data_IF_144026212694
#
_entry.id   IF_144026212694
#
_cell.length_a   1.000
_cell.length_b   1.000
_cell.length_c   1.000
_cell.angle_alpha   90.00
_cell.angle_beta   90.00
_cell.angle_gamma   90.00
#
_symmetry.space_group_name_H-M   'P 1'
#
loop_
_entity.id
_entity.type
_entity.pdbx_description
1 polymer ?
#
# COMPACT_ATOMS: atom_id res chain seq x y z
N UNK A 1 -6.38 8.02 41.79
CA UNK A 1 -5.37 9.22 40.88
C UNK A 1 -5.52 8.92 39.34
N UNK A 2 -6.15 7.67 38.99
CA UNK A 2 -6.52 7.01 37.79
C UNK A 2 -7.53 7.77 36.97
N UNK A 3 -8.20 8.12 37.65
CA UNK A 3 -10.01 8.42 36.62
C UNK A 3 -9.58 9.72 36.09
N UNK A 4 -8.52 10.67 36.55
CA UNK A 4 -8.43 12.10 36.81
C UNK A 4 -7.43 12.36 35.17
N UNK A 5 -6.41 10.97 34.86
CA UNK A 5 -6.05 11.47 33.72
C UNK A 5 -6.41 11.11 32.44
N UNK A 6 -7.53 10.32 32.57
CA UNK A 6 -8.26 9.65 31.50
C UNK A 6 -9.56 10.86 30.90
N UNK A 7 -10.32 11.49 31.87
CA UNK A 7 -11.19 12.68 31.69
C UNK A 7 -9.94 13.91 30.93
N UNK A 8 -9.24 13.88 31.65
CA UNK A 8 -8.45 14.68 30.82
C UNK A 8 -7.73 14.57 29.59
N UNK A 9 -7.25 13.42 29.17
CA UNK A 9 -7.17 13.25 27.75
C UNK A 9 -8.77 13.17 26.98
N UNK A 10 -9.62 12.77 27.89
CA UNK A 10 -10.99 13.30 26.77
C UNK A 10 -11.01 14.36 26.66
N UNK A 11 -10.87 15.74 27.50
CA UNK A 11 -11.21 16.61 27.01
C UNK A 11 -10.28 17.48 26.46
N UNK A 12 -8.98 16.63 26.12
CA UNK A 12 -7.93 17.44 25.03
C UNK A 12 -8.37 16.56 23.87
N UNK A 13 -8.72 15.25 23.42
CA UNK A 13 -9.37 14.82 22.50
C UNK A 13 -10.40 15.50 21.59
N UNK A 14 -11.56 16.02 23.02
CA UNK A 14 -12.41 16.87 22.13
C UNK A 14 -12.41 18.11 21.88
N UNK A 15 -11.39 19.29 22.35
CA UNK A 15 -10.75 20.21 21.78
C UNK A 15 -10.35 20.27 20.63
N UNK A 16 -9.41 18.80 20.66
CA UNK A 16 -8.22 18.77 19.45
C UNK A 16 -9.61 18.70 18.04
N UNK A 17 -10.84 17.95 18.17
CA UNK A 17 -11.90 17.61 17.51
C UNK A 17 -12.52 19.11 17.12
N UNK A 18 -12.70 19.73 18.20
CA UNK A 18 -13.83 21.15 17.89
C UNK A 18 -12.84 21.88 17.11
N UNK A 19 -11.60 22.02 17.70
CA UNK A 19 -10.48 22.88 16.63
C UNK A 19 -10.38 22.05 15.13
N UNK A 20 -10.44 21.20 15.01
CA UNK A 20 -10.34 20.38 13.19
C UNK A 20 -11.65 20.87 12.67
N UNK A 21 -12.81 20.50 13.30
CA UNK A 21 -13.87 21.36 12.87
C UNK A 21 -14.32 22.10 12.56
N UNK A 22 -13.93 23.42 13.26
CA UNK A 22 -13.53 24.97 12.76
C UNK A 22 -13.03 25.03 11.93
N UNK A 23 -11.32 24.54 12.13
CA UNK A 23 -11.29 24.82 10.69
C UNK A 23 -11.56 23.85 8.94
N UNK A 24 -12.50 22.60 9.09
CA UNK A 24 -12.62 22.25 8.20
C UNK A 24 -13.64 22.92 7.94
N UNK A 25 -14.61 23.97 8.52
CA UNK A 25 -15.45 24.85 8.15
C UNK A 25 -15.28 25.86 7.29
N UNK A 26 -13.98 26.92 7.99
CA UNK A 26 -13.23 28.11 7.80
C UNK A 26 -12.47 28.12 6.57
N UNK A 27 -11.97 26.77 6.16
CA UNK A 27 -11.26 26.45 5.31
C UNK A 27 -11.76 25.31 4.37
N UNK A 28 -13.06 25.31 4.41
CA UNK A 28 -13.85 24.23 3.51
C UNK A 28 -13.66 24.43 2.35
N UNK A 29 -13.68 25.66 1.50
CA UNK A 29 -13.24 25.93 -0.46
C UNK A 29 -11.63 25.61 -0.34
N UNK A 30 -10.85 25.89 0.08
CA UNK A 30 -9.55 25.35 -0.02
C UNK A 30 -9.84 23.81 0.18
N UNK A 31 -10.15 23.05 1.27
CA UNK A 31 -10.01 21.76 1.14
C UNK A 31 -10.83 20.71 0.13
N UNK A 32 -12.06 21.70 -0.26
CA UNK A 32 -12.64 20.92 -1.73
C UNK A 32 -11.71 21.77 -3.15
N UNK A 33 -11.14 22.43 -2.91
CA UNK A 33 -10.48 22.68 -4.33
C UNK A 33 -8.70 21.62 -4.26
N UNK A 34 -8.76 21.50 -3.40
CA UNK A 34 -7.20 20.72 -2.99
C UNK A 34 -7.89 19.25 -2.63
N UNK A 35 -9.04 18.57 -2.63
CA UNK A 35 -9.64 17.38 -2.90
C UNK A 35 -9.60 17.15 -4.52
N UNK A 36 -10.18 18.22 -5.04
CA UNK A 36 -10.09 18.06 -6.44
C UNK A 36 -9.17 18.19 -7.37
N UNK A 37 -7.80 18.96 -7.14
CA UNK A 37 -6.29 18.18 -7.53
C UNK A 37 -6.12 17.48 -7.08
N UNK A 38 -6.63 16.55 -5.75
CA UNK A 38 -5.81 15.36 -5.58
C UNK A 38 -6.39 14.29 -6.65
N UNK A 39 -7.80 14.86 -6.74
CA UNK A 39 -8.51 14.05 -8.01
C UNK A 39 -7.78 13.78 -9.22
N UNK A 40 -7.70 15.04 -9.30
CA UNK A 40 -6.97 15.19 -11.44
C UNK A 40 -6.02 14.29 -11.20
N UNK A 41 -5.09 14.61 -9.98
CA UNK A 41 -3.52 13.72 -9.96
C UNK A 41 -4.09 12.37 -10.14
N UNK A 42 -4.85 12.03 -9.28
CA UNK A 42 -5.17 10.56 -9.39
C UNK A 42 -5.51 9.90 -10.60
N UNK A 43 -6.32 11.02 -11.49
CA UNK A 43 -7.16 10.49 -12.56
C UNK A 43 -5.84 10.41 -13.62
N UNK A 44 -5.20 10.96 -13.56
CA UNK A 44 -4.51 11.81 -14.68
C UNK A 44 -3.08 11.03 -14.72
N UNK A 45 -2.44 11.09 -13.44
CA UNK A 45 -0.91 10.22 -13.37
C UNK A 45 -1.25 8.53 -12.43
N UNK A 46 -1.73 8.94 -11.66
CA UNK A 46 -2.09 7.36 -10.47
C UNK A 46 -2.82 6.51 -11.00
N UNK A 47 -4.32 6.76 -11.56
CA UNK A 47 -4.69 5.87 -11.93
C UNK A 47 -4.42 4.88 -13.61
N UNK A 48 -3.78 5.69 -14.84
CA UNK A 48 -3.39 5.19 -16.22
C UNK A 48 -1.70 4.66 -15.80
N UNK A 49 -1.05 4.86 -14.89
CA UNK A 49 0.08 3.99 -14.16
C UNK A 49 -0.09 2.98 -13.13
N UNK A 50 -1.39 2.45 -13.05
CA UNK A 50 -1.56 1.70 -11.78
C UNK A 50 -1.96 0.47 -12.69
N UNK A 51 -2.98 0.53 -13.68
CA UNK A 51 -4.39 0.16 -14.44
C UNK A 51 -3.15 -0.99 -15.00
N UNK A 52 -1.63 -0.70 -15.82
CA UNK A 52 -1.65 -1.84 -16.71
C UNK A 52 -0.79 -3.08 -15.55
N UNK A 53 -0.09 -2.30 -14.52
CA UNK A 53 0.49 -3.56 -13.50
C UNK A 53 -0.78 -3.89 -12.53
N UNK A 54 -1.97 -3.73 -12.14
CA UNK A 54 -3.04 -4.36 -12.22
C UNK A 54 -3.71 -5.20 -13.06
N UNK A 55 -3.95 -4.65 -14.50
CA UNK A 55 -4.26 -5.93 -15.57
C UNK A 55 -2.78 -7.28 -15.70
N UNK A 56 -2.13 -6.66 -15.45
CA UNK A 56 -0.54 -7.75 -15.59
C UNK A 56 -0.84 -8.46 -14.33
N UNK A 57 -0.61 -8.21 -13.85
CA UNK A 57 -0.46 -8.95 -12.31
C UNK A 57 -1.70 -9.96 -11.90
N UNK A 58 -3.02 -10.05 -12.72
CA UNK A 58 -4.18 -10.43 -12.67
C UNK A 58 -3.89 -11.94 -13.72
N UNK A 59 -3.60 -11.01 -14.78
CA UNK A 59 -3.29 -12.30 -15.68
C UNK A 59 -1.98 -13.29 -15.47
N UNK A 60 -1.40 -12.49 -14.69
CA UNK A 60 -0.01 -13.63 -14.66
C UNK A 60 -0.65 -14.49 -13.43
N UNK A 61 -1.46 -14.21 -12.16
CA UNK A 61 -1.47 -15.35 -11.34
C UNK A 61 -2.50 -16.09 -11.99
N UNK A 62 -3.67 -15.39 -12.80
CA UNK A 62 -4.76 -16.33 -13.51
C UNK A 62 -3.58 -17.58 -14.48
N UNK A 63 -2.67 -17.28 -14.97
CA UNK A 63 -2.14 -18.10 -16.07
C UNK A 63 -1.01 -18.80 -14.78
N UNK A 64 -1.11 -18.86 -13.86
CA UNK A 64 -0.09 -19.58 -13.15
C UNK A 64 1.35 -19.32 -12.29
N UNK A 65 1.66 -17.99 -13.36
CA UNK A 65 2.72 -18.14 -13.85
C UNK A 65 3.82 -17.45 -11.96
N UNK A 66 3.05 -17.23 -11.46
CA UNK A 66 3.30 -16.74 -10.28
C UNK A 66 3.79 -18.18 -9.01
N UNK A 67 3.35 -19.09 -9.30
CA UNK A 67 3.72 -20.90 -8.79
C UNK A 67 5.34 -21.01 -9.46
N UNK A 68 5.34 -20.86 -10.99
CA UNK A 68 6.69 -20.98 -11.52
C UNK A 68 7.27 -20.11 -11.13
N UNK A 69 7.86 -18.92 -10.94
CA UNK A 69 8.61 -17.84 -10.66
C UNK A 69 8.83 -18.18 -9.04
N UNK A 70 7.75 -18.76 -8.17
CA UNK A 70 7.71 -18.93 -7.19
C UNK A 70 8.84 -20.20 -6.67
N UNK A 71 8.32 -20.76 -7.28
CA UNK A 71 9.44 -21.94 -7.13
C UNK A 71 11.04 -21.84 -7.34
N UNK A 72 10.86 -21.03 -8.71
CA UNK A 72 12.15 -20.58 -9.27
C UNK A 72 13.22 -19.72 -8.01
N UNK A 73 12.20 -19.33 -7.74
CA UNK A 73 12.79 -18.25 -6.25
C UNK A 73 12.69 -18.39 -4.82
N UNK A 74 11.98 -19.61 -4.91
CA UNK A 74 11.97 -20.33 -3.17
C UNK A 74 13.25 -20.64 -2.56
N UNK A 75 14.29 -20.96 -3.38
CA UNK A 75 15.39 -21.32 -2.48
C UNK A 75 16.44 -19.61 -2.81
N UNK A 76 15.63 -18.38 -2.50
CA UNK A 76 16.45 -17.27 -1.93
C UNK A 76 15.07 -16.95 -0.62
N UNK A 77 13.96 -16.80 -1.17
CA UNK A 77 13.20 -16.19 -0.28
C UNK A 77 12.47 -17.34 1.06
N UNK A 78 12.63 -18.50 1.16
CA UNK A 78 12.51 -19.22 2.15
C UNK A 78 13.73 -18.92 3.05
N UNK A 79 15.15 -18.42 2.83
CA UNK A 79 15.85 -18.65 3.86
C UNK A 79 16.25 -16.84 3.94
N UNK A 80 16.28 -16.09 3.07
CA UNK A 80 16.11 -14.72 3.32
C UNK A 80 15.07 -13.54 4.07
N UNK A 81 13.65 -14.56 3.85
CA UNK A 81 12.32 -13.66 4.15
C UNK A 81 11.71 -14.37 4.82
N UNK A 82 12.04 -15.87 4.98
CA UNK A 82 10.69 -16.54 5.59
C UNK A 82 9.33 -16.59 5.13
N UNK A 83 9.41 -16.32 4.09
CA UNK A 83 8.06 -16.67 3.02
C UNK A 83 8.09 -17.38 1.82
N UNK A 84 7.01 -18.09 1.42
CA UNK A 84 6.94 -18.81 0.45
C UNK A 84 7.37 -18.32 -0.22
N UNK A 85 7.52 -18.88 -1.87
CA UNK A 85 8.57 -18.67 -3.25
C UNK A 85 7.65 -17.66 -3.69
N UNK A 86 6.13 -18.12 -3.99
CA UNK A 86 5.55 -17.08 -4.01
C UNK A 86 4.94 -15.66 -3.54
N UNK A 87 5.30 -15.45 -2.67
CA UNK A 87 6.02 -14.16 -2.36
C UNK A 87 7.09 -13.54 -2.66
N UNK A 88 7.65 -14.05 -3.40
CA UNK A 88 8.57 -13.59 -4.67
C UNK A 88 8.06 -12.77 -5.56
N UNK A 89 6.78 -12.83 -6.04
CA UNK A 89 6.08 -12.23 -6.61
C UNK A 89 5.38 -10.95 -6.54
N UNK A 90 5.03 -10.90 -5.13
CA UNK A 90 4.34 -9.79 -4.73
C UNK A 90 5.80 -8.72 -3.95
N UNK A 91 6.97 -9.23 -3.97
CA UNK A 91 8.12 -8.59 -4.14
C UNK A 91 8.73 -8.15 -5.34
N UNK A 92 8.29 -8.58 -6.29
CA UNK A 92 8.89 -8.29 -7.66
C UNK A 92 7.68 -6.98 -8.34
N UNK A 93 6.52 -7.35 -7.90
CA UNK A 93 5.54 -6.43 -8.25
C UNK A 93 5.62 -5.06 -7.49
N UNK A 94 5.58 -5.45 -5.98
CA UNK A 94 5.86 -4.17 -5.37
C UNK A 94 7.02 -3.36 -5.76
N UNK A 95 8.06 -3.80 -5.85
CA UNK A 95 9.35 -2.85 -6.26
C UNK A 95 9.13 -2.41 -7.40
N UNK A 96 8.13 -3.15 -8.57
CA UNK A 96 8.15 -2.29 -9.93
C UNK A 96 7.18 -1.29 -9.73
N UNK A 97 6.10 -1.70 -9.06
CA UNK A 97 4.84 -0.77 -8.81
C UNK A 97 4.02 -0.01 -7.59
N UNK A 98 4.99 -0.33 -6.77
CA UNK A 98 4.98 0.35 -5.24
C UNK A 98 3.82 -0.05 -4.68
N UNK A 99 3.41 1.04 -3.85
CA UNK A 99 1.99 0.93 -3.18
C UNK A 99 0.64 0.79 -4.57
N UNK A 100 -0.31 0.77 -4.25
CA UNK A 100 -0.76 -0.28 -3.46
C UNK A 100 -0.83 -2.21 -3.46
N UNK A 101 0.16 -2.68 -4.97
CA UNK A 101 -0.19 -3.78 -5.72
C UNK A 101 0.38 -4.93 -4.68
N UNK A 102 2.06 -4.23 -3.94
CA UNK A 102 2.34 -5.42 -3.24
C UNK A 102 1.27 -6.06 -2.37
N UNK A 103 0.87 -5.04 -1.81
CA UNK A 103 -0.54 -5.41 -0.58
C UNK A 103 -1.47 -6.17 -1.25
N UNK A 104 -2.37 -5.64 -2.38
CA UNK A 104 -3.24 -5.98 -3.37
C UNK A 104 -2.53 -7.98 -3.62
N UNK A 105 -1.62 -8.36 -4.04
CA UNK A 105 -1.22 -9.49 -4.36
C UNK A 105 -1.02 -10.24 -3.14
N UNK A 106 -0.27 -9.70 -2.07
CA UNK A 106 -0.09 -10.05 -0.80
C UNK A 106 -1.87 -10.84 -0.36
N UNK A 107 -2.58 -10.42 -0.41
CA UNK A 107 -3.67 -10.50 0.24
C UNK A 107 -4.83 -11.95 -0.69
N UNK A 108 -4.27 -11.66 -2.52
CA UNK A 108 -4.64 -12.27 -3.05
C UNK A 108 -4.11 -13.86 -2.62
N UNK A 109 -2.57 -13.76 -2.43
CA UNK A 109 -1.65 -15.16 -1.91
C UNK A 109 -2.34 -15.94 -0.86
N UNK A 110 -2.75 -14.94 -0.11
CA UNK A 110 -3.55 -15.23 1.61
C UNK A 110 -4.60 -16.09 1.08
N UNK A 111 -5.65 -15.68 0.42
CA UNK A 111 -6.97 -15.51 -0.10
C UNK A 111 -7.30 -17.15 -0.67
N UNK A 112 -5.95 -17.48 -1.52
CA UNK A 112 -5.43 -18.44 -2.27
C UNK A 112 -4.73 -19.37 -1.32
N UNK A 113 -5.15 -19.27 -0.49
CA UNK A 113 -3.72 -20.17 0.84
C UNK A 113 -2.75 -20.27 0.38
N UNK A 114 -1.83 -19.98 -0.36
CA UNK A 114 -0.98 -20.33 -0.86
C UNK A 114 0.29 -19.30 0.22
N UNK A 115 0.05 -18.54 1.42
CA UNK A 115 1.08 -18.50 2.31
C UNK A 115 -0.11 -18.15 3.47
N UNK A 116 0.73 -18.77 4.84
CA UNK A 116 -0.08 -18.35 6.41
C UNK A 116 -0.46 -17.62 6.19
N UNK A 117 -0.81 -17.03 7.24
CA UNK A 117 -0.93 -15.62 8.48
C UNK A 117 0.28 -15.02 8.14
N UNK A 118 1.03 -15.65 9.34
CA UNK A 118 2.25 -14.75 9.56
C UNK A 118 2.94 -14.41 8.56
N UNK A 119 3.11 -15.53 7.23
CA UNK A 119 4.04 -14.89 6.09
C UNK A 119 3.25 -14.42 5.31
N UNK A 120 1.75 -13.83 5.07
CA UNK A 120 1.24 -13.04 4.60
C UNK A 120 1.61 -11.54 5.02
N UNK A 121 1.62 -11.68 6.44
CA UNK A 121 1.72 -10.15 7.50
C UNK A 121 3.85 -9.95 7.35
N UNK A 122 4.60 -10.88 7.25
CA UNK A 122 6.07 -10.44 6.86
C UNK A 122 6.05 -10.00 5.46
N UNK A 123 5.07 -10.53 4.43
CA UNK A 123 4.97 -10.32 2.94
C UNK A 123 5.22 -9.00 2.86
N UNK A 124 3.95 -8.50 3.26
CA UNK A 124 3.35 -6.73 2.77
C UNK A 124 3.63 -5.76 4.17
N UNK A 125 4.89 -6.79 4.71
CA UNK A 125 5.35 -5.31 5.93
C UNK A 125 6.79 -4.63 4.89
N UNK A 126 7.35 -5.39 3.97
CA UNK A 126 8.12 -5.03 3.35
C UNK A 126 7.90 -5.18 1.43
N UNK A 127 7.12 -5.23 1.50
CA UNK A 127 6.41 -5.34 -0.33
C UNK A 127 5.70 -4.09 -0.48
N UNK A 128 5.22 -3.54 0.78
CA UNK A 128 4.39 -2.43 0.61
C UNK A 128 4.97 -1.11 1.21
N UNK A 129 5.92 -0.86 -0.18
CA UNK A 129 7.26 -0.15 -0.03
C UNK A 129 6.93 0.77 -1.60
N UNK A 130 7.20 2.43 -1.30
CA UNK A 130 7.23 3.33 -2.17
C UNK A 130 7.90 2.90 -3.15
N UNK A 131 7.82 2.47 -4.66
CA UNK A 131 8.45 1.84 -5.65
C UNK A 131 9.52 3.02 -5.70
N UNK A 132 10.89 2.49 -5.99
CA UNK A 132 12.33 3.31 -6.43
C UNK A 132 11.59 4.00 -8.37
N UNK A 133 11.14 3.37 -8.90
CA UNK A 133 10.46 3.83 -10.04
C UNK A 133 9.35 4.82 -10.26
N UNK A 134 8.44 4.77 -9.14
CA UNK A 134 8.06 5.98 -8.83
C UNK A 134 8.98 7.25 -7.74
N UNK A 135 9.66 6.93 -6.96
CA UNK A 135 10.50 8.14 -6.53
C UNK A 135 11.18 8.86 -7.44
N UNK A 136 11.80 7.96 -8.30
CA UNK A 136 12.75 8.39 -9.81
C UNK A 136 11.88 9.19 -10.44
N UNK A 137 10.18 8.70 -10.77
CA UNK A 137 9.51 9.30 -11.91
C UNK A 137 8.80 10.58 -10.98
N UNK A 138 8.33 10.42 -10.52
CA UNK A 138 7.49 11.62 -9.11
C UNK A 138 8.08 12.27 -8.81
N UNK A 139 9.57 12.04 -8.36
CA UNK A 139 10.11 13.20 -7.11
C UNK A 139 11.72 13.63 -8.37
N UNK A 140 12.49 12.62 -8.95
CA UNK A 140 13.86 13.48 -9.90
C UNK A 140 13.66 13.56 -11.00
N UNK A 141 12.57 13.60 -12.01
CA UNK A 141 11.82 14.23 -12.97
C UNK A 141 10.48 15.51 -13.18
N UNK A 142 10.45 15.27 -12.18
CA UNK A 142 9.21 16.39 -11.76
C UNK A 142 9.67 17.81 -10.73
N UNK A 143 10.92 17.56 -10.41
CA UNK A 143 11.55 19.26 -10.11
C UNK A 143 12.56 19.47 -11.10
#
# INVERSE_FOLDING_TARGET
MKNNIDKKLVHIKAIIAILFTISIIIFSEQAFDSAVDGLHTWWDIVFPALLPFFIMAEILMGLGVVHFIGALLEPLMRPLFKVPGVGAFALAMGLASGYPIGAKITGNLRRERLCTQAEGERLVSFTNTADPLFMIGAVALVT
#
